data_IF_304587393216
#
_entry.id   IF_304587393216
#
_cell.length_a   1.000
_cell.length_b   1.000
_cell.length_c   1.000
_cell.angle_alpha   90.00
_cell.angle_beta   90.00
_cell.angle_gamma   90.00
#
_symmetry.space_group_name_H-M   'P 1'
#
loop_
_entity.id
_entity.type
_entity.pdbx_description
1 polymer ?
#
# COMPACT_ATOMS: atom_id res chain seq x y z
N UNK A 1 -0.05 21.13 -4.23
CA UNK A 1 -0.28 19.71 -4.15
C UNK A 1 0.82 19.23 -3.59
N UNK A 2 1.48 18.20 -2.44
CA UNK A 2 2.65 17.62 -2.39
C UNK A 2 2.36 16.14 -2.30
N UNK A 3 3.16 15.53 -3.51
CA UNK A 3 3.14 14.01 -3.13
C UNK A 3 4.83 13.57 -3.27
N UNK A 4 5.15 12.77 -2.10
CA UNK A 4 6.52 12.33 -1.59
C UNK A 4 6.40 10.94 -2.23
N UNK A 5 7.53 10.49 -2.80
CA UNK A 5 7.44 8.90 -2.85
C UNK A 5 9.24 8.82 -2.35
N UNK A 6 8.74 7.88 -1.10
CA UNK A 6 10.57 7.54 -1.20
C UNK A 6 10.14 5.83 -1.08
N UNK A 7 11.58 5.25 -1.93
CA UNK A 7 11.61 3.58 -2.03
C UNK A 7 12.38 3.51 -0.76
N UNK A 8 12.02 2.23 -0.64
CA UNK A 8 12.75 1.53 1.34
C UNK A 8 12.75 -0.09 0.61
N UNK A 9 14.41 0.14 0.95
CA UNK A 9 14.86 -1.29 0.77
C UNK A 9 14.14 -2.66 1.35
N UNK A 10 13.99 -3.35 0.51
CA UNK A 10 13.42 -5.15 1.59
C UNK A 10 14.07 -6.02 0.71
N UNK A 11 14.13 -6.90 1.54
CA UNK A 11 14.32 -8.31 1.57
C UNK A 11 16.02 -7.91 0.42
N UNK A 12 16.98 -8.49 -0.32
CA UNK A 12 17.65 -8.03 -0.86
C UNK A 12 18.40 -7.27 -1.59
N UNK A 13 17.13 -7.87 -2.70
CA UNK A 13 16.72 -6.81 -4.01
C UNK A 13 15.62 -6.10 -4.19
N UNK A 14 14.37 -6.13 -3.24
CA UNK A 14 13.72 -5.57 -3.37
C UNK A 14 13.76 -3.85 -2.75
N UNK A 15 12.41 -3.35 -3.54
CA UNK A 15 12.26 -2.10 -2.82
C UNK A 15 10.43 -2.01 -3.04
N UNK A 16 10.32 -1.60 -1.95
CA UNK A 16 8.81 -1.07 -1.30
C UNK A 16 8.84 0.60 -1.87
N UNK A 17 7.27 1.16 -2.38
CA UNK A 17 7.75 2.30 -2.30
C UNK A 17 6.82 3.34 -1.36
N UNK A 18 7.22 4.18 -0.42
CA UNK A 18 6.34 4.95 0.37
C UNK A 18 5.52 6.10 -0.52
N UNK A 19 4.04 6.44 -0.77
CA UNK A 19 3.69 7.64 -1.31
C UNK A 19 3.14 8.23 -0.25
N UNK A 20 3.46 9.54 -0.21
CA UNK A 20 2.41 10.38 0.86
C UNK A 20 2.58 11.94 0.16
N UNK A 21 0.99 11.47 0.36
CA UNK A 21 -0.03 12.96 0.15
C UNK A 21 -0.03 13.59 1.11
N UNK A 22 0.85 15.07 1.01
CA UNK A 22 0.74 15.88 2.18
C UNK A 22 -0.58 16.72 2.50
N UNK A 23 -1.31 16.70 1.73
CA UNK A 23 -2.71 17.81 1.72
C UNK A 23 -3.68 17.08 2.21
N UNK A 24 -3.86 15.16 1.82
CA UNK A 24 -4.69 14.67 2.51
C UNK A 24 -4.25 13.70 3.50
N UNK A 25 -3.00 13.76 3.87
CA UNK A 25 -2.22 12.78 4.91
C UNK A 25 -2.71 12.00 5.17
N UNK A 26 -2.73 11.45 3.39
CA UNK A 26 -2.87 9.78 3.00
C UNK A 26 -1.40 9.48 2.58
N UNK A 27 -1.30 7.98 2.89
CA UNK A 27 0.09 7.19 3.21
C UNK A 27 -0.23 6.24 2.81
N UNK A 28 0.45 5.47 1.53
CA UNK A 28 0.14 4.32 0.84
C UNK A 28 2.07 3.65 0.79
N UNK A 29 1.66 2.20 0.78
CA UNK A 29 3.24 1.72 0.43
C UNK A 29 2.86 0.96 -0.94
N UNK A 30 3.52 0.51 -1.57
CA UNK A 30 3.53 -0.09 -2.85
C UNK A 30 4.13 -1.61 -2.64
N UNK A 31 3.64 -2.63 -3.02
CA UNK A 31 4.37 -4.00 -2.72
C UNK A 31 5.62 -3.96 -1.76
N UNK A 32 5.04 -4.24 -0.70
CA UNK A 32 5.40 -3.92 0.73
C UNK A 32 6.75 -5.82 0.84
N UNK A 33 7.41 -6.19 0.41
CA UNK A 33 8.33 -7.71 0.45
C UNK A 33 8.09 -7.72 2.25
N UNK A 34 8.62 -6.56 2.64
CA UNK A 34 8.79 -6.86 4.36
C UNK A 34 7.96 -6.06 5.06
N UNK A 35 7.30 -6.24 6.19
CA UNK A 35 6.85 -5.45 7.03
C UNK A 35 7.62 -4.70 7.88
N UNK A 36 8.49 -4.93 8.06
CA UNK A 36 9.47 -4.26 9.15
C UNK A 36 10.33 -2.91 8.86
N UNK A 37 11.29 -3.09 7.82
CA UNK A 37 11.44 -1.77 6.79
C UNK A 37 10.52 -1.00 6.69
N UNK A 38 9.65 -1.21 6.42
CA UNK A 38 7.93 0.14 6.48
C UNK A 38 7.87 0.77 7.52
N UNK A 39 7.38 -0.30 8.59
CA UNK A 39 7.19 0.14 10.20
C UNK A 39 8.31 0.83 10.78
N UNK A 40 9.18 0.63 10.39
CA UNK A 40 10.50 1.63 10.80
C UNK A 40 10.78 2.62 10.23
N UNK A 41 10.05 2.58 8.91
CA UNK A 41 10.29 4.43 8.24
C UNK A 41 9.12 5.15 8.50
N UNK A 42 8.06 4.66 8.84
CA UNK A 42 6.60 5.08 8.84
C UNK A 42 6.71 5.24 10.78
N UNK A 43 6.76 4.81 11.82
CA UNK A 43 7.53 5.38 13.08
C UNK A 43 8.49 6.49 12.98
N UNK A 44 9.74 6.29 12.48
CA UNK A 44 10.79 7.28 12.80
C UNK A 44 9.83 8.24 11.48
N UNK A 45 8.96 8.52 10.83
CA UNK A 45 8.27 9.64 10.22
C UNK A 45 7.35 9.78 10.77
N UNK A 46 6.57 9.16 11.97
CA UNK A 46 5.26 9.56 12.75
C UNK A 46 4.18 9.48 11.60
N UNK A 47 4.33 8.95 10.80
CA UNK A 47 3.29 8.53 9.47
C UNK A 47 2.18 7.34 10.25
N UNK A 48 1.32 7.33 9.78
CA UNK A 48 0.23 6.19 9.86
C UNK A 48 0.22 5.36 8.39
N UNK A 49 -0.11 4.40 8.13
CA UNK A 49 -0.51 3.83 6.63
C UNK A 49 -1.99 3.58 6.24
N UNK A 50 -2.48 4.31 5.49
CA UNK A 50 -3.65 3.77 4.97
C UNK A 50 -3.99 2.75 3.51
N UNK A 51 -2.97 2.68 2.92
CA UNK A 51 -3.18 1.65 2.02
C UNK A 51 -1.72 0.71 1.35
N UNK A 52 -1.96 -0.29 1.35
CA UNK A 52 -1.11 -1.12 0.93
C UNK A 52 -1.47 -1.78 -0.84
N UNK A 53 -0.56 -0.98 -1.90
CA UNK A 53 -0.66 -1.21 -3.12
C UNK A 53 0.11 -2.46 -3.71
N UNK A 54 -0.56 -3.32 -4.29
CA UNK A 54 0.05 -4.73 -4.85
C UNK A 54 0.29 -4.31 -6.27
N UNK A 55 1.09 -4.42 -7.39
CA UNK A 55 1.07 -4.66 -8.11
C UNK A 55 1.10 -5.88 -9.20
N UNK A 56 1.42 -7.13 -7.88
CA UNK A 56 1.89 -8.50 -7.89
C UNK A 56 1.15 -8.88 -7.45
N UNK A 57 1.21 -10.36 -7.54
CA UNK A 57 0.80 -11.50 -5.74
C UNK A 57 1.88 -11.85 -5.99
N UNK A 58 2.82 -12.14 -6.38
CA UNK A 58 4.10 -12.64 -5.74
C UNK A 58 4.75 -12.61 -4.78
N UNK A 59 5.29 -13.57 -3.86
CA UNK A 59 5.79 -13.24 -2.81
C UNK A 59 6.74 -12.17 -2.01
N UNK A 60 7.51 -12.03 -3.18
CA UNK A 60 8.47 -10.79 -2.85
C UNK A 60 7.69 -9.56 -3.41
N UNK A 61 6.78 -9.28 -3.52
CA UNK A 61 5.54 -7.80 -3.21
C UNK A 61 4.91 -7.85 -2.51
N UNK A 62 4.18 -8.90 -2.24
CA UNK A 62 3.21 -8.71 -0.80
C UNK A 62 3.54 -9.84 0.57
N UNK A 63 5.12 -10.05 0.96
CA UNK A 63 5.51 -10.75 1.97
C UNK A 63 4.77 -9.80 3.39
N UNK A 64 4.97 -8.56 3.15
CA UNK A 64 4.38 -7.77 4.41
C UNK A 64 3.07 -7.44 4.27
N UNK A 65 1.97 -7.58 3.67
CA UNK A 65 1.29 -7.26 3.66
C UNK A 65 0.07 -7.53 4.74
N UNK A 66 -0.15 -8.71 5.48
CA UNK A 66 -0.77 -9.23 6.32
C UNK A 66 -0.51 -8.39 7.48
N UNK A 67 1.05 -8.28 7.81
CA UNK A 67 1.76 -7.38 9.29
C UNK A 67 0.65 -5.99 9.13
N UNK A 68 1.55 -5.55 8.23
CA UNK A 68 1.07 -3.83 7.60
C UNK A 68 -0.62 -3.89 8.04
N UNK A 69 -0.99 -4.78 7.17
CA UNK A 69 -2.83 -4.53 7.49
C UNK A 69 -3.12 -4.38 9.10
N UNK A 70 -2.14 -5.57 9.83
CA UNK A 70 -2.88 -5.66 11.34
C UNK A 70 -2.26 -4.71 11.87
N UNK A 71 -0.96 -3.83 11.52
CA UNK A 71 -0.41 -3.10 12.69
C UNK A 71 -0.83 -1.99 11.85
N UNK A 72 -2.00 -1.06 10.89
CA UNK A 72 -2.23 0.01 10.83
C UNK A 72 -3.34 0.16 10.46
N UNK A 73 -4.42 -1.32 10.58
CA UNK A 73 -5.27 -1.15 10.09
C UNK A 73 -5.43 -0.51 8.47
N UNK A 74 -4.49 -1.09 7.91
CA UNK A 74 -4.46 -0.43 6.27
C UNK A 74 -5.21 -1.56 5.53
N UNK A 75 -6.00 -0.75 4.53
CA UNK A 75 -6.61 -1.51 2.99
C UNK A 75 -5.66 -2.15 2.13
N UNK A 76 -5.86 -3.15 1.46
CA UNK A 76 -4.77 -3.76 0.96
C UNK A 76 -5.59 -3.44 -0.94
N UNK A 77 -5.03 -2.76 -1.69
CA UNK A 77 -5.53 -2.81 -2.91
C UNK A 77 -4.58 -3.27 -3.90
N UNK A 78 -5.45 -4.34 -5.31
CA UNK A 78 -4.97 -4.99 -5.96
C UNK A 78 -5.50 -5.48 -7.20
N UNK A 79 -5.08 -5.63 -7.76
CA UNK A 79 -5.97 -6.14 -9.31
C UNK A 79 -7.29 -7.57 -9.32
N UNK A 80 -7.90 -6.95 -9.77
CA UNK A 80 -9.26 -8.10 -9.77
C UNK A 80 -8.58 -9.51 -10.34
N UNK A 81 -8.09 -9.72 -11.13
CA UNK A 81 -7.18 -11.08 -11.10
C UNK A 81 -6.78 -11.49 -10.44
N UNK A 82 -6.13 -10.94 -9.64
CA UNK A 82 -5.21 -11.32 -8.40
C UNK A 82 -5.87 -12.20 -7.12
N UNK A 83 -7.11 -11.41 -7.16
CA UNK A 83 -8.09 -11.71 -6.43
C UNK A 83 -7.75 -12.77 -4.99
N UNK A 84 -8.21 -13.53 -5.61
CA UNK A 84 -7.46 -15.18 -4.61
C UNK A 84 -5.91 -15.61 -4.41
N UNK A 85 -5.33 -14.48 -5.15
CA UNK A 85 -3.85 -14.60 -4.88
C UNK A 85 -2.93 -13.92 -3.54
N UNK A 86 -4.12 -12.78 -3.27
CA UNK A 86 -3.76 -11.80 -2.66
C UNK A 86 -4.68 -11.86 -1.14
N UNK A 87 -3.79 -12.75 0.09
CA UNK A 87 -4.59 -12.42 0.97
C UNK A 87 -4.94 -11.24 1.85
N UNK A 88 -6.46 -11.35 1.90
CA UNK A 88 -6.69 -10.20 2.83
C UNK A 88 -7.04 -8.96 2.29
N UNK A 89 -7.08 -8.86 0.65
CA UNK A 89 -7.60 -8.41 -0.03
C UNK A 89 -8.65 -7.24 0.10
N UNK A 90 -8.57 -5.96 -0.14
CA UNK A 90 -10.26 -5.26 0.39
C UNK A 90 -10.48 -4.71 -0.63
N UNK A 91 -9.77 -3.96 -1.66
CA UNK A 91 -10.20 -3.12 -2.67
C UNK A 91 -9.84 -4.08 -4.16
N UNK A 92 -10.70 -3.70 -4.72
CA UNK A 92 -9.90 -4.67 -6.34
C UNK A 92 -10.36 -3.72 -7.19
N UNK A 93 -9.24 -3.87 -8.22
CA UNK A 93 -9.05 -2.46 -9.35
C UNK A 93 -9.45 -3.91 -10.90
N UNK A 94 -10.27 -3.28 -11.25
CA UNK A 94 -10.19 -3.89 -13.00
C UNK A 94 -9.07 -3.33 -13.97
N UNK A 95 -9.15 -4.24 -15.28
CA UNK A 95 -7.94 -3.18 -15.89
C UNK A 95 -8.45 -1.93 -16.30
N UNK A 96 -7.54 -0.79 -16.16
CA UNK A 96 -7.67 0.47 -16.97
C UNK A 96 -8.73 1.08 -15.85
N UNK A 97 -9.04 0.84 -14.80
CA UNK A 97 -9.76 1.23 -13.76
C UNK A 97 -9.20 2.57 -13.14
N UNK A 98 -9.46 3.48 -12.90
CA UNK A 98 -8.66 4.68 -12.16
C UNK A 98 -9.52 4.04 -10.78
N UNK A 99 -8.04 4.67 -9.73
CA UNK A 99 -8.38 4.69 -8.47
C UNK A 99 -7.95 5.96 -7.82
N UNK A 100 -8.60 6.63 -6.38
CA UNK A 100 -7.87 7.68 -6.65
C UNK A 100 -7.16 7.33 -4.69
N UNK A 101 -6.21 7.87 -4.58
CA UNK A 101 -5.88 7.43 -3.33
C UNK A 101 -5.77 8.27 -2.57
N UNK A 102 -6.32 9.45 -2.63
CA UNK A 102 -7.20 10.35 -1.71
C UNK A 102 -8.77 9.75 -1.27
N UNK A 103 -9.26 8.94 -1.70
CA UNK A 103 -10.66 8.25 -1.13
C UNK A 103 -10.56 7.90 0.24
N UNK A 104 -10.89 8.63 1.26
CA UNK A 104 -11.21 7.87 2.13
C UNK A 104 -12.45 7.46 2.78
N UNK A 105 -13.27 7.26 2.00
CA UNK A 105 -14.36 6.97 2.23
C UNK A 105 -15.18 6.23 1.04
N UNK A 106 -16.07 5.24 1.07
CA UNK A 106 -17.03 5.00 0.05
C UNK A 106 -17.32 5.64 -0.48
N UNK A 107 -17.97 6.91 -0.14
CA UNK A 107 -18.71 7.48 -0.79
C UNK A 107 -18.22 8.32 -2.40
N UNK A 108 -17.71 8.33 -2.86
CA UNK A 108 -17.62 8.95 -3.35
C UNK A 108 -17.72 9.19 -4.74
N UNK A 109 -18.42 9.32 -4.78
CA UNK A 109 -18.85 9.48 -5.58
C UNK A 109 -18.90 9.48 -6.58
N UNK A 110 -18.82 9.11 -7.22
CA UNK A 110 -18.34 8.58 -7.81
C UNK A 110 -17.96 9.25 -8.71
#
# INVERSE_FOLDING_TARGET
>A
KVMIITPIPCLTDNYAYIIYDGNSSTTGVVDPSEAQPIISFLEKKKLKLNYILNTHHHYDHIGGNIELKKTYNAKIVGFLGDKHRIPGIDITLKNNEKWNFNWLSPRHEN
#
